data_IF_038991485709
#
_entry.id   IF_038991485709
#
_cell.length_a   1.000
_cell.length_b   1.000
_cell.length_c   1.000
_cell.angle_alpha   90.00
_cell.angle_beta   90.00
_cell.angle_gamma   90.00
#
_symmetry.space_group_name_H-M   'P 1'
#
loop_
_entity.id
_entity.type
_entity.pdbx_description
1 polymer ?
#
# COMPACT_ATOMS: atom_id res chain seq x y z
N UNK A 1 42.13 -30.56 -28.68
CA UNK A 1 41.13 -30.10 -27.53
C UNK A 1 39.97 -28.92 -27.96
N UNK A 2 38.12 -29.57 -27.94
CA UNK A 2 37.44 -28.08 -28.23
C UNK A 2 37.28 -27.39 -26.86
N UNK A 3 37.30 -26.26 -26.46
CA UNK A 3 36.62 -25.75 -25.99
C UNK A 3 35.31 -24.95 -26.20
N UNK A 4 34.63 -26.11 -25.09
CA UNK A 4 32.80 -25.59 -24.99
C UNK A 4 32.71 -23.74 -24.77
N UNK A 5 31.97 -23.07 -25.27
CA UNK A 5 31.37 -22.32 -24.12
C UNK A 5 30.36 -22.19 -23.49
N UNK A 6 30.43 -21.70 -21.99
CA UNK A 6 29.06 -20.98 -21.45
C UNK A 6 28.09 -21.10 -21.59
N UNK A 7 27.28 -20.91 -21.09
CA UNK A 7 25.82 -20.88 -21.58
C UNK A 7 25.52 -19.36 -21.40
N UNK A 8 25.16 -18.44 -22.21
CA UNK A 8 24.36 -17.25 -21.66
C UNK A 8 22.94 -17.20 -20.77
N UNK A 9 23.10 -16.67 -20.00
CA UNK A 9 21.83 -16.25 -18.74
C UNK A 9 21.04 -15.25 -20.08
N UNK A 10 19.89 -16.46 -20.02
CA UNK A 10 18.46 -15.82 -20.65
C UNK A 10 17.86 -14.68 -19.64
N UNK A 11 18.15 -13.66 -19.43
CA UNK A 11 16.69 -12.60 -19.20
C UNK A 11 15.11 -13.15 -19.32
N UNK A 12 14.85 -13.42 -18.44
CA UNK A 12 13.05 -13.14 -18.41
C UNK A 12 12.18 -12.61 -18.11
N UNK A 13 11.42 -12.30 -18.99
CA UNK A 13 10.37 -11.65 -19.36
C UNK A 13 9.39 -11.08 -17.91
N UNK A 14 9.55 -9.56 -17.80
CA UNK A 14 8.26 -9.12 -17.01
C UNK A 14 7.73 -8.97 -17.49
N UNK A 15 6.21 -10.08 -17.24
CA UNK A 15 4.80 -9.58 -18.16
C UNK A 15 4.01 -9.62 -17.10
N UNK A 16 3.16 -8.81 -16.01
CA UNK A 16 1.89 -9.13 -15.31
C UNK A 16 1.80 -7.66 -15.91
N UNK A 17 1.18 -7.66 -16.71
CA UNK A 17 0.14 -6.66 -17.12
C UNK A 17 -1.36 -6.19 -17.01
N UNK A 18 -1.34 -4.94 -16.26
CA UNK A 18 -2.35 -4.30 -16.02
C UNK A 18 -2.74 -3.43 -17.19
N UNK A 19 -4.10 -4.45 -18.03
CA UNK A 19 -4.34 -4.02 -18.71
C UNK A 19 -5.92 -3.42 -18.07
N UNK A 20 -6.10 -2.13 -18.34
CA UNK A 20 -7.41 -1.63 -18.25
C UNK A 20 -8.57 -1.92 -19.07
N UNK A 21 -9.66 -2.12 -19.10
CA UNK A 21 -10.67 -2.11 -19.80
C UNK A 21 -10.62 -0.91 -20.19
N UNK A 22 -9.78 -0.61 -21.52
CA UNK A 22 -10.83 0.57 -22.34
C UNK A 22 -12.10 0.27 -23.16
N UNK A 23 -12.62 1.23 -22.67
CA UNK A 23 -14.32 1.44 -22.78
C UNK A 23 -14.06 3.05 -23.28
N UNK A 24 -14.02 3.54 -24.09
CA UNK A 24 -14.28 4.62 -25.21
C UNK A 24 -15.04 5.91 -24.16
N UNK A 25 -14.75 6.75 -24.35
CA UNK A 25 -15.52 8.21 -24.40
C UNK A 25 -14.43 9.26 -24.84
N UNK A 26 -14.25 9.64 -26.11
CA UNK A 26 -14.64 10.65 -27.25
C UNK A 26 -14.44 11.75 -26.81
N UNK A 27 -13.20 12.18 -26.31
CA UNK A 27 -12.77 13.83 -25.39
C UNK A 27 -12.40 14.67 -26.95
N UNK A 28 -13.07 15.49 -27.99
CA UNK A 28 -12.69 16.13 -28.70
C UNK A 28 -11.82 17.13 -28.54
N UNK A 29 -11.04 17.15 -29.44
CA UNK A 29 -10.35 18.51 -29.30
C UNK A 29 -11.14 19.88 -29.20
N UNK A 30 -11.29 20.80 -28.39
CA UNK A 30 -11.32 22.03 -28.06
C UNK A 30 -9.79 22.77 -27.76
N UNK A 31 -8.94 22.91 -29.08
CA UNK A 31 -8.09 23.72 -28.33
C UNK A 31 -8.29 25.83 -29.24
N UNK A 32 -8.46 26.65 -27.90
CA UNK A 32 -8.23 27.80 -28.29
C UNK A 32 -9.19 29.04 -29.56
N UNK A 33 -10.18 30.01 -29.29
CA UNK A 33 -10.26 31.01 -29.47
C UNK A 33 -10.84 31.86 -28.48
N UNK A 34 -9.19 32.99 -29.35
CA UNK A 34 -9.59 34.38 -28.48
C UNK A 34 -9.36 35.09 -27.53
N UNK A 35 -8.57 35.75 -27.24
CA UNK A 35 -8.70 37.32 -26.91
C UNK A 35 -9.43 37.93 -28.00
N UNK A 36 -10.78 38.87 -26.53
CA UNK A 36 -11.09 40.23 -26.96
C UNK A 36 -12.76 40.42 -26.00
N UNK A 37 -11.66 41.15 -25.07
CA UNK A 37 -13.08 42.19 -24.71
C UNK A 37 -14.20 42.07 -23.79
N UNK A 38 -14.41 43.33 -22.62
CA UNK A 38 -15.38 43.11 -21.44
C UNK A 38 -16.43 42.32 -21.25
N UNK A 39 -16.47 42.51 -20.07
CA UNK A 39 -17.66 42.87 -19.01
C UNK A 39 -18.61 41.90 -18.53
N UNK A 40 -18.91 41.74 -17.18
CA UNK A 40 -19.93 41.76 -16.35
C UNK A 40 -20.77 40.13 -16.48
N UNK A 41 -20.92 39.68 -15.61
CA UNK A 41 -21.87 39.63 -14.45
C UNK A 41 -21.71 38.38 -13.90
N UNK A 42 -21.79 38.30 -12.26
CA UNK A 42 -21.39 37.20 -11.56
C UNK A 42 -22.15 35.80 -11.77
N UNK A 43 -21.75 34.88 -12.57
CA UNK A 43 -22.14 33.42 -11.99
C UNK A 43 -20.75 32.73 -11.36
N UNK A 44 -21.12 32.67 -9.83
CA UNK A 44 -20.57 31.45 -9.16
C UNK A 44 -20.67 30.32 -9.97
N UNK A 45 -19.28 29.85 -10.84
CA UNK A 45 -19.38 28.32 -11.41
C UNK A 45 -19.08 27.66 -10.24
N UNK A 46 -20.22 26.90 -9.42
CA UNK A 46 -20.66 25.58 -8.96
C UNK A 46 -19.87 24.54 -9.45
N UNK A 47 -18.55 24.07 -9.59
CA UNK A 47 -17.81 23.77 -9.41
C UNK A 47 -18.48 22.05 -9.15
N UNK A 48 -19.54 21.39 -10.06
CA UNK A 48 -20.38 20.43 -9.79
C UNK A 48 -19.00 19.26 -10.39
N UNK A 49 -18.34 18.46 -9.44
CA UNK A 49 -18.12 17.31 -9.13
C UNK A 49 -18.92 16.49 -9.51
N UNK A 50 -18.92 15.46 -10.30
CA UNK A 50 -19.95 14.51 -10.77
C UNK A 50 -20.05 13.99 -9.50
N UNK A 51 -21.48 13.87 -9.13
CA UNK A 51 -21.95 13.34 -7.44
C UNK A 51 -21.86 11.36 -8.08
N UNK A 52 -21.01 10.76 -7.82
CA UNK A 52 -20.62 10.01 -7.83
C UNK A 52 -21.53 8.93 -6.42
N UNK A 53 -22.31 7.95 -6.91
CA UNK A 53 -22.66 7.23 -5.44
C UNK A 53 -21.89 6.23 -4.95
N UNK A 54 -21.36 6.41 -4.15
CA UNK A 54 -20.37 5.57 -3.08
C UNK A 54 -21.40 4.31 -1.94
N UNK A 55 -21.58 3.53 -2.47
CA UNK A 55 -21.56 2.30 -1.49
C UNK A 55 -20.92 2.32 -0.08
N UNK A 56 -21.37 2.84 1.34
CA UNK A 56 -20.65 2.24 2.47
C UNK A 56 -20.55 0.95 2.52
N UNK A 57 -18.99 0.74 2.33
CA UNK A 57 -18.55 -0.23 2.95
C UNK A 57 -17.72 -0.54 4.36
N UNK A 58 -17.55 -1.74 4.85
CA UNK A 58 -16.54 -2.53 5.46
C UNK A 58 -15.34 -2.83 5.02
N UNK A 59 -14.03 -2.56 5.71
CA UNK A 59 -12.91 -3.44 5.07
C UNK A 59 -12.94 -4.65 4.94
N UNK A 60 -13.72 -5.84 5.80
CA UNK A 60 -14.00 -6.39 5.82
C UNK A 60 -15.00 -7.69 4.53
N UNK A 61 -15.70 -6.19 4.36
CA UNK A 61 -16.92 -6.99 2.81
C UNK A 61 -15.86 -6.86 1.96
N UNK A 62 -15.16 -5.78 1.35
CA UNK A 62 -14.15 -6.03 0.58
C UNK A 62 -13.07 -7.13 0.45
N UNK A 63 -12.81 -7.26 1.04
CA UNK A 63 -11.41 -8.37 1.30
C UNK A 63 -12.27 -9.75 1.21
N UNK A 64 -13.43 -9.79 1.61
CA UNK A 64 -14.05 -11.23 1.40
C UNK A 64 -14.98 -11.02 0.36
N UNK A 65 -15.07 -9.73 -0.53
CA UNK A 65 -15.42 -9.86 -1.70
C UNK A 65 -14.87 -10.64 -3.08
N UNK A 66 -15.33 -12.14 -3.34
CA UNK A 66 -14.83 -12.37 -4.83
C UNK A 66 -14.22 -12.08 -6.14
N UNK A 67 -14.57 -10.58 -6.08
CA UNK A 67 -14.37 -9.72 -6.97
C UNK A 67 -15.41 -9.49 -7.85
N UNK A 68 -16.67 -10.34 -7.70
CA UNK A 68 -17.58 -10.10 -8.82
C UNK A 68 -18.83 -9.94 -7.67
N UNK A 69 -18.59 -9.65 -6.75
CA UNK A 69 -20.08 -9.14 -5.69
C UNK A 69 -19.80 -7.39 -5.59
N UNK A 70 -20.70 -7.17 -4.87
CA UNK A 70 -21.02 -5.70 -4.54
C UNK A 70 -20.21 -4.47 -4.36
N UNK A 71 -18.83 -5.22 -3.92
CA UNK A 71 -17.71 -4.33 -3.77
C UNK A 71 -16.45 -5.15 -4.45
N UNK A 72 -16.81 -5.59 -5.94
CA UNK A 72 -16.15 -6.49 -6.84
C UNK A 72 -15.29 -5.24 -7.22
N UNK A 73 -14.20 -5.24 -8.23
CA UNK A 73 -13.30 -4.39 -9.11
C UNK A 73 -14.36 -3.54 -9.56
N UNK A 74 -13.69 -1.84 -9.74
CA UNK A 74 -14.13 -0.91 -9.83
C UNK A 74 -15.33 -0.38 -9.25
N UNK A 75 -15.80 -1.10 -8.42
CA UNK A 75 -17.15 -0.40 -7.19
C UNK A 75 -16.32 0.64 -6.67
N UNK A 76 -17.29 1.62 -6.52
CA UNK A 76 -17.15 2.98 -5.63
C UNK A 76 -17.41 2.82 -4.13
N UNK A 77 -16.67 3.19 -3.48
CA UNK A 77 -17.48 2.49 -2.07
C UNK A 77 -16.62 4.06 -0.46
N UNK A 78 -17.65 3.69 0.06
CA UNK A 78 -17.06 4.75 0.89
C UNK A 78 -16.75 3.53 2.49
N UNK A 79 -15.94 4.08 2.77
CA UNK A 79 -15.05 3.95 4.06
C UNK A 79 -15.33 4.66 5.31
N UNK A 80 -15.91 4.87 6.38
CA UNK A 80 -16.19 5.69 7.48
C UNK A 80 -15.24 5.01 8.64
N UNK A 81 -14.92 6.40 8.84
CA UNK A 81 -14.42 6.75 10.33
C UNK A 81 -12.89 5.38 10.46
N UNK A 82 -12.24 5.24 9.28
CA UNK A 82 -11.10 4.25 9.20
C UNK A 82 -10.02 4.79 9.75
N UNK A 83 -8.99 3.58 10.20
CA UNK A 83 -7.90 4.58 11.28
C UNK A 83 -6.53 4.40 10.22
N UNK A 84 -5.81 5.50 10.17
CA UNK A 84 -4.30 5.45 9.31
C UNK A 84 -3.42 4.49 10.46
N UNK A 85 -3.01 3.35 9.74
CA UNK A 85 -1.92 2.44 10.90
C UNK A 85 -0.64 3.31 10.15
N UNK A 86 -0.44 3.25 8.78
CA UNK A 86 1.20 3.71 8.54
C UNK A 86 1.54 4.88 8.30
N UNK A 87 2.95 5.80 7.93
CA UNK A 87 2.85 6.89 7.62
C UNK A 87 2.78 6.47 5.85
N UNK A 88 2.11 7.90 5.30
CA UNK A 88 2.39 7.60 3.59
C UNK A 88 3.52 7.36 2.93
N UNK A 89 3.38 5.93 2.30
CA UNK A 89 4.38 5.78 1.35
C UNK A 89 4.71 6.25 -0.16
N UNK A 90 5.44 6.20 -0.52
CA UNK A 90 5.70 6.44 -1.90
C UNK A 90 6.75 5.56 -2.36
N UNK A 91 6.19 5.12 -4.20
CA UNK A 91 7.37 4.52 -4.81
C UNK A 91 6.34 5.37 -6.74
N UNK A 92 7.77 4.07 -7.25
CA UNK A 92 7.59 4.13 -8.66
C UNK A 92 6.78 3.59 -9.48
N UNK A 93 5.61 3.44 -10.47
CA UNK A 93 5.41 2.56 -10.33
C UNK A 93 6.35 2.23 -12.22
N UNK A 94 6.52 0.72 -11.68
CA UNK A 94 7.55 0.52 -12.95
C UNK A 94 7.24 0.52 -14.27
N UNK A 95 5.61 0.06 -14.73
CA UNK A 95 4.66 0.15 -15.99
C UNK A 95 4.64 1.52 -16.37
N UNK A 96 3.97 2.79 -16.03
CA UNK A 96 3.54 3.70 -16.44
C UNK A 96 4.26 5.13 -16.15
N UNK A 97 5.44 4.64 -14.89
CA UNK A 97 6.69 5.37 -14.57
C UNK A 97 5.75 6.65 -13.54
N UNK A 98 4.76 6.77 -12.95
CA UNK A 98 4.31 7.61 -12.26
C UNK A 98 4.78 7.67 -10.71
N UNK A 99 4.89 8.39 -10.47
CA UNK A 99 4.86 8.78 -8.46
C UNK A 99 3.56 7.89 -8.05
N UNK A 100 3.54 7.30 -7.47
CA UNK A 100 2.29 6.53 -6.86
C UNK A 100 2.49 6.36 -4.97
N UNK A 101 1.22 7.23 -4.27
CA UNK A 101 1.31 7.22 -3.04
C UNK A 101 0.26 6.44 -2.67
N UNK A 102 0.61 6.04 -1.18
CA UNK A 102 0.00 4.81 -0.53
C UNK A 102 -0.48 4.97 1.24
N UNK A 103 -1.26 4.44 1.85
CA UNK A 103 -1.03 4.35 3.20
C UNK A 103 -2.55 3.11 3.76
N UNK A 104 -1.72 2.29 4.89
CA UNK A 104 -2.49 1.18 5.38
C UNK A 104 -3.63 2.06 5.89
N UNK A 105 -5.00 1.76 5.96
CA UNK A 105 -6.03 2.15 7.03
C UNK A 105 -6.46 1.18 7.52
N UNK A 106 -6.93 0.56 8.70
CA UNK A 106 -7.87 -0.25 9.44
C UNK A 106 -9.19 -0.03 9.97
N UNK A 107 -9.83 -0.50 10.10
CA UNK A 107 -11.10 -0.75 10.55
C UNK A 107 -11.21 -0.21 12.06
N UNK A 108 -11.06 0.44 12.73
CA UNK A 108 -10.96 0.04 14.36
C UNK A 108 -12.23 -0.86 14.97
N UNK A 109 -13.85 -0.61 14.24
CA UNK A 109 -14.57 -0.97 14.86
C UNK A 109 -15.12 -2.86 14.14
N UNK A 110 -13.77 -3.46 13.10
CA UNK A 110 -13.74 -4.32 12.69
C UNK A 110 -13.42 -5.35 13.47
N UNK A 111 -14.14 -6.90 13.87
CA UNK A 111 -14.34 -7.87 14.56
C UNK A 111 -13.59 -9.40 14.25
N UNK A 112 -14.12 -9.52 12.85
CA UNK A 112 -13.75 -10.06 11.77
C UNK A 112 -12.25 -10.08 11.01
N UNK A 113 -11.25 -10.45 10.82
CA UNK A 113 -10.28 -9.91 10.16
C UNK A 113 -10.77 -10.08 8.68
N UNK A 114 -9.86 -10.35 7.86
CA UNK A 114 -9.29 -8.87 7.68
C UNK A 114 -10.01 -7.28 7.79
N UNK A 115 -9.41 -6.78 8.78
CA UNK A 115 -9.61 -5.36 8.89
C UNK A 115 -8.84 -4.16 7.96
N UNK A 116 -7.95 -4.63 7.47
CA UNK A 116 -6.93 -3.33 7.18
C UNK A 116 -6.86 -3.52 5.25
N UNK A 117 -6.83 -2.26 4.70
CA UNK A 117 -6.53 -1.67 3.08
C UNK A 117 -5.51 -0.98 3.07
N UNK A 118 -4.68 -1.08 1.81
CA UNK A 118 -3.93 -0.33 1.47
C UNK A 118 -4.93 0.77 0.36
N UNK A 119 -4.67 2.33 0.63
CA UNK A 119 -5.33 2.92 -0.05
C UNK A 119 -4.45 3.81 -0.75
N UNK A 120 -4.51 4.23 -2.05
CA UNK A 120 -3.27 4.70 -3.03
C UNK A 120 -4.09 6.03 -3.92
N UNK A 121 -2.88 6.58 -4.06
CA UNK A 121 -3.25 7.90 -4.66
C UNK A 121 -1.99 8.21 -5.98
N UNK A 122 -2.42 8.54 -6.98
CA UNK A 122 -1.89 9.20 -7.94
C UNK A 122 -1.31 10.30 -8.37
N UNK A 123 0.13 10.29 -7.91
CA UNK A 123 1.05 11.50 -8.44
C UNK A 123 1.43 11.65 -9.30
N UNK A 124 2.43 12.95 -9.67
CA UNK A 124 3.03 12.56 -11.06
C UNK A 124 3.75 11.81 -11.84
N UNK A 125 4.21 12.25 -12.68
CA UNK A 125 5.41 11.45 -14.06
C UNK A 125 6.57 11.47 -12.77
N UNK A 126 7.36 10.16 -12.70
CA UNK A 126 8.31 10.18 -12.44
C UNK A 126 9.18 11.24 -12.93
N UNK A 127 10.45 11.88 -11.87
CA UNK A 127 11.00 12.95 -12.44
C UNK A 127 12.56 12.44 -14.01
N UNK A 128 12.34 10.89 -14.09
CA UNK A 128 13.43 10.44 -14.66
C UNK A 128 13.21 8.54 -14.80
N UNK A 129 13.51 7.89 -15.96
CA UNK A 129 12.91 6.50 -16.41
C UNK A 129 13.39 5.80 -15.06
N UNK A 130 14.79 5.73 -14.16
CA UNK A 130 15.17 5.14 -13.29
C UNK A 130 14.81 5.16 -12.01
N UNK A 131 13.71 6.71 -11.59
CA UNK A 131 13.45 7.11 -10.64
C UNK A 131 12.90 5.76 -9.73
N UNK A 132 13.45 6.31 -8.12
CA UNK A 132 12.77 5.72 -7.28
C UNK A 132 12.03 5.96 -6.27
N UNK A 133 11.25 5.33 -5.42
CA UNK A 133 10.48 5.97 -4.33
C UNK A 133 10.67 7.21 -3.46
N UNK A 134 11.96 7.36 -3.76
CA UNK A 134 12.66 8.36 -2.59
C UNK A 134 12.73 9.69 -3.85
N UNK A 135 12.80 9.71 -5.18
CA UNK A 135 12.91 10.66 -5.83
C UNK A 135 11.72 10.79 -6.85
N UNK A 136 10.53 10.36 -6.16
CA UNK A 136 9.03 11.05 -5.93
C UNK A 136 9.23 12.30 -4.99
N UNK A 137 8.26 13.70 -5.69
CA UNK A 137 7.96 14.53 -4.29
C UNK A 137 8.02 14.03 -3.02
N UNK A 138 7.47 14.70 -1.99
CA UNK A 138 7.72 14.69 -0.33
C UNK A 138 6.17 14.48 -0.47
N UNK A 139 5.66 13.91 0.45
CA UNK A 139 3.68 13.36 0.80
C UNK A 139 3.31 15.17 0.09
N UNK A 140 4.21 15.65 1.15
CA UNK A 140 3.83 17.23 1.15
C UNK A 140 3.69 18.19 0.17
N UNK A 141 3.96 17.96 -0.43
CA UNK A 141 4.52 19.03 -1.85
C UNK A 141 3.58 17.39 -3.15
N UNK A 142 3.35 16.42 -2.91
CA UNK A 142 3.09 15.62 -3.89
C UNK A 142 1.75 16.42 -4.35
N UNK A 143 1.01 16.89 -3.80
CA UNK A 143 -0.29 17.14 -4.71
C UNK A 143 -1.23 16.35 -4.77
N UNK A 144 -1.24 15.48 -3.68
CA UNK A 144 -2.56 13.93 -3.82
C UNK A 144 -3.04 14.40 -2.70
N UNK A 145 -3.92 13.43 -2.88
CA UNK A 145 -5.10 13.65 -1.81
C UNK A 145 -4.69 13.02 -0.33
N UNK A 146 -3.39 12.38 -0.11
CA UNK A 146 -3.13 11.60 1.37
C UNK A 146 -2.04 12.88 1.49
N UNK A 147 -1.77 13.68 0.92
CA UNK A 147 -0.87 15.09 1.38
C UNK A 147 -0.80 15.18 2.93
N UNK A 148 -1.66 14.89 3.49
CA UNK A 148 -2.18 15.50 4.52
C UNK A 148 -2.74 15.05 5.51
N UNK A 149 -2.62 13.22 5.17
CA UNK A 149 -2.79 12.34 6.49
C UNK A 149 -1.51 11.61 7.04
N UNK A 150 -1.81 11.66 8.00
CA UNK A 150 -0.67 10.90 8.98
C UNK A 150 -1.00 9.67 10.09
N UNK A 151 -0.31 8.60 10.04
CA UNK A 151 -0.36 7.47 11.29
C UNK A 151 -1.30 8.28 12.20
N UNK A 152 -2.31 7.29 12.43
CA UNK A 152 -3.41 7.69 13.66
C UNK A 152 -4.13 8.60 13.09
N UNK A 153 -4.77 9.64 11.93
CA UNK A 153 -6.08 10.35 11.95
C UNK A 153 -6.88 9.26 11.71
N UNK A 154 -7.92 9.71 12.04
CA UNK A 154 -9.52 8.91 11.54
C UNK A 154 -9.78 9.45 10.25
N UNK A 155 -10.17 8.70 9.35
CA UNK A 155 -10.22 9.38 7.88
C UNK A 155 -11.50 8.37 7.62
N UNK A 156 -12.56 9.62 6.83
CA UNK A 156 -13.80 9.19 5.71
C UNK A 156 -12.82 9.08 4.37
N UNK A 157 -12.74 7.85 3.24
CA UNK A 157 -11.84 7.43 2.28
C UNK A 157 -13.39 7.28 1.50
N UNK A 158 -13.23 8.00 0.56
CA UNK A 158 -14.24 7.59 -1.10
C UNK A 158 -13.58 7.32 -1.91
N UNK A 159 -13.46 6.37 -3.07
CA UNK A 159 -12.82 5.89 -4.09
C UNK A 159 -13.47 4.58 -4.49
N UNK A 160 -12.18 4.23 -5.68
CA UNK A 160 -12.73 2.95 -6.36
C UNK A 160 -11.87 1.87 -5.66
N UNK A 161 -12.94 0.61 -5.77
CA UNK A 161 -11.75 -0.83 -5.23
C UNK A 161 -10.83 -1.39 -6.67
N UNK A 162 -9.72 -1.63 -6.17
CA UNK A 162 -9.15 -2.29 -7.67
C UNK A 162 -8.29 -3.46 -6.72
N UNK A 163 -8.08 -4.48 -7.18
CA UNK A 163 -7.74 -5.91 -6.89
C UNK A 163 -6.38 -5.54 -7.83
N UNK A 164 -5.12 -6.72 -6.73
CA UNK A 164 -4.14 -6.82 -7.75
C UNK A 164 -4.25 -8.29 -7.57
N UNK A 165 -4.39 -9.15 -8.44
CA UNK A 165 -4.35 -10.49 -9.27
C UNK A 165 -2.57 -11.12 -8.77
N UNK A 166 -2.76 -12.86 -8.71
CA UNK A 166 -1.30 -13.26 -8.75
C UNK A 166 -1.14 -12.83 -9.97
N UNK A 167 0.14 -13.13 -10.18
CA UNK A 167 0.97 -13.46 -11.67
C UNK A 167 1.05 -14.92 -12.05
N UNK A 168 0.29 -15.95 -10.87
CA UNK A 168 0.13 -17.48 -10.92
C UNK A 168 -0.82 -17.75 -11.28
N UNK A 169 -1.55 -18.65 -12.55
CA UNK A 169 -2.70 -19.27 -12.26
C UNK A 169 -3.16 -20.02 -10.34
N UNK A 170 -4.08 -20.07 -10.30
CA UNK A 170 -5.67 -19.06 -10.77
C UNK A 170 -5.94 -17.68 -10.60
N UNK A 171 -5.11 -16.94 -10.36
CA UNK A 171 -4.84 -15.51 -10.15
C UNK A 171 -5.63 -14.79 -9.45
N UNK A 172 -5.57 -15.51 -8.08
CA UNK A 172 -6.12 -15.06 -6.94
C UNK A 172 -5.80 -13.92 -6.74
N UNK A 173 -6.81 -12.91 -6.03
CA UNK A 173 -6.20 -11.72 -5.49
C UNK A 173 -5.72 -12.14 -4.75
N UNK A 174 -4.25 -10.98 -4.42
CA UNK A 174 -3.18 -10.72 -3.42
C UNK A 174 -3.49 -9.77 -3.07
N UNK A 175 -3.73 -8.42 -3.54
CA UNK A 175 -4.02 -7.30 -2.60
C UNK A 175 -5.57 -6.30 -3.29
N UNK A 176 -6.21 -6.26 -1.76
CA UNK A 176 -7.51 -5.55 -1.81
C UNK A 176 -6.93 -3.85 -2.14
N UNK A 177 -7.13 -2.96 -2.60
CA UNK A 177 -6.43 -1.17 -2.73
C UNK A 177 -8.08 -0.83 -2.91
N UNK A 178 -7.96 0.48 -2.66
CA UNK A 178 -8.56 2.12 -2.52
C UNK A 178 -7.82 2.68 -3.48
N UNK A 179 -8.27 3.21 -4.60
CA UNK A 179 -7.88 4.28 -5.03
C UNK A 179 -8.68 5.89 -4.61
N UNK A 180 -7.89 6.37 -4.16
CA UNK A 180 -8.81 7.81 -2.98
C UNK A 180 -9.19 8.32 -4.07
N UNK A 181 -10.71 8.69 -4.16
CA UNK A 181 -11.21 10.09 -5.41
C UNK A 181 -11.53 11.36 -3.92
N UNK A 182 -11.60 10.93 -2.76
CA UNK A 182 -12.00 11.89 -1.81
C UNK A 182 -11.19 11.19 -0.54
N UNK A 183 -10.64 12.47 0.73
CA UNK A 183 -10.33 12.17 1.42
C UNK A 183 -10.97 13.27 2.75
N UNK A 184 -11.74 13.10 3.97
CA UNK A 184 -12.01 13.85 5.07
C UNK A 184 -11.15 13.33 6.22
N UNK A 185 -9.93 13.95 6.68
CA UNK A 185 -9.52 14.19 7.99
C UNK A 185 -10.69 13.61 9.28
N UNK A 186 -11.04 13.19 10.03
CA UNK A 186 -11.95 13.18 10.90
C UNK A 186 -11.50 13.72 12.29
N UNK A 187 -12.43 13.51 13.39
CA UNK A 187 -11.83 14.28 15.00
C UNK A 187 -11.70 12.41 15.20
N UNK A 188 -10.22 12.92 15.84
CA UNK A 188 -9.64 11.38 16.11
C UNK A 188 -10.58 11.09 17.06
N UNK A 189 -11.21 10.29 17.35
CA UNK A 189 -12.15 9.63 18.20
C UNK A 189 -11.84 8.23 18.40
N UNK A 190 -11.11 7.03 17.53
CA UNK A 190 -10.74 6.29 17.44
C UNK A 190 -8.92 5.75 17.35
N UNK A 191 -8.99 4.84 17.76
CA UNK A 191 -7.44 4.11 17.83
C UNK A 191 -7.34 2.78 17.85
N UNK A 192 -5.77 2.45 16.77
CA UNK A 192 -6.07 0.70 16.55
C UNK A 192 -4.75 0.18 17.17
N UNK A 193 -5.19 -0.82 18.44
CA UNK A 193 -4.15 -1.27 19.18
C UNK A 193 -3.61 -2.53 17.97
N UNK A 194 -2.35 -2.72 18.22
CA UNK A 194 -1.18 -3.90 17.53
C UNK A 194 -2.12 -4.93 17.78
N UNK A 195 -2.67 -6.10 16.90
CA UNK A 195 -2.98 -7.76 16.92
C UNK A 195 -1.17 -8.04 17.68
N UNK A 196 -1.10 -8.33 18.44
CA UNK A 196 -0.46 -9.36 19.05
C UNK A 196 0.10 -10.61 18.66
N UNK A 197 1.01 -11.10 18.58
CA UNK A 197 1.10 -12.42 17.62
C UNK A 197 2.40 -12.72 18.65
N UNK A 198 2.06 -13.80 19.27
CA UNK A 198 2.97 -14.69 20.36
C UNK A 198 3.81 -15.86 20.15
N UNK A 199 3.14 -16.83 19.21
CA UNK A 199 3.19 -18.07 18.59
C UNK A 199 4.46 -18.08 17.83
N UNK A 200 5.30 -17.87 17.89
CA UNK A 200 6.67 -18.22 17.21
C UNK A 200 6.07 -18.98 15.73
N UNK A 201 5.71 -20.17 16.12
CA UNK A 201 5.43 -21.38 14.69
C UNK A 201 4.26 -20.15 13.97
N UNK A 202 3.94 -19.36 13.87
CA UNK A 202 3.32 -18.67 12.95
C UNK A 202 3.78 -17.98 11.74
N UNK A 203 5.16 -17.40 12.53
CA UNK A 203 6.04 -16.09 12.47
C UNK A 203 6.49 -16.52 11.05
N UNK A 204 6.78 -17.75 10.02
CA UNK A 204 6.93 -17.74 8.77
C UNK A 204 5.66 -18.02 7.88
N UNK A 205 5.14 -17.47 8.27
CA UNK A 205 3.16 -16.93 7.47
C UNK A 205 3.64 -15.82 7.04
N UNK A 206 4.90 -14.90 7.81
CA UNK A 206 4.86 -13.91 6.98
C UNK A 206 6.19 -13.53 6.23
N UNK A 207 6.25 -14.19 5.35
CA UNK A 207 7.37 -14.50 4.28
C UNK A 207 6.98 -14.29 3.06
N UNK A 208 8.04 -13.02 1.90
CA UNK A 208 7.61 -12.51 0.72
C UNK A 208 7.50 -13.77 0.19
N UNK A 209 6.46 -13.72 -1.28
CA UNK A 209 5.80 -14.96 -1.49
C UNK A 209 5.79 -15.94 -1.23
N UNK A 210 5.57 -16.24 -0.34
CA UNK A 210 4.99 -18.07 0.65
C UNK A 210 3.82 -17.84 1.32
N UNK A 211 2.82 -18.58 1.20
CA UNK A 211 1.61 -19.39 1.76
C UNK A 211 0.88 -18.08 1.51
N UNK A 212 -0.34 -18.18 1.66
CA UNK A 212 -1.61 -17.35 1.88
C UNK A 212 -2.57 -17.53 3.45
N UNK A 213 -1.75 -17.49 4.47
CA UNK A 213 -2.59 -18.14 5.52
C UNK A 213 -2.12 -16.31 6.31
N UNK A 214 -1.40 -15.31 5.65
CA UNK A 214 -1.09 -14.25 6.02
C UNK A 214 -2.63 -13.20 5.58
N UNK A 215 -3.04 -13.81 4.20
CA UNK A 215 -4.53 -13.19 3.95
C UNK A 215 -5.20 -12.55 5.17
N UNK A 216 -5.61 -13.49 6.22
CA UNK A 216 -6.31 -12.86 7.81
C UNK A 216 -6.00 -11.61 7.74
N UNK A 217 -4.78 -10.89 8.08
CA UNK A 217 -3.74 -10.05 8.78
C UNK A 217 -3.95 -8.56 7.30
N UNK A 218 -4.69 -9.17 6.28
CA UNK A 218 -4.45 -8.06 4.96
C UNK A 218 -4.56 -6.66 5.42
N UNK A 219 -3.03 -5.44 5.60
CA UNK A 219 -3.38 -4.26 5.66
C UNK A 219 -3.54 -4.28 7.65
N UNK A 220 -3.11 -5.49 8.23
CA UNK A 220 -3.83 -4.81 9.34
C UNK A 220 -2.09 -4.48 10.01
N UNK A 221 -2.60 -3.14 11.24
CA UNK A 221 -1.07 -3.27 12.19
C UNK A 221 -0.84 -4.79 13.34
N UNK A 222 0.16 -5.51 12.96
CA UNK A 222 0.87 -6.54 13.96
C UNK A 222 1.74 -6.28 14.76
N UNK A 223 2.00 -6.84 16.07
CA UNK A 223 3.18 -6.62 16.69
C UNK A 223 3.71 -8.03 16.87
N UNK A 224 4.96 -8.82 16.65
CA UNK A 224 5.52 -10.10 16.77
C UNK A 224 6.31 -9.88 18.03
N UNK A 225 5.74 -10.96 18.89
CA UNK A 225 6.17 -10.54 20.49
C UNK A 225 6.16 -12.28 20.73
N UNK A 226 7.76 -12.68 20.79
CA UNK A 226 7.38 -13.98 21.13
C UNK A 226 7.09 -14.68 22.78
N UNK A 227 6.13 -15.43 22.79
CA UNK A 227 6.07 -15.41 24.26
C UNK A 227 7.30 -16.00 25.10
N UNK A 228 8.10 -16.36 24.68
CA UNK A 228 9.69 -16.90 25.03
C UNK A 228 10.76 -16.15 24.27
N UNK A 229 11.60 -15.92 24.78
CA UNK A 229 13.00 -15.73 23.67
C UNK A 229 12.91 -13.89 23.03
N UNK A 230 13.73 -13.63 21.65
CA UNK A 230 13.61 -12.41 21.12
C UNK A 230 13.83 -12.73 19.59
N UNK A 231 13.26 -11.95 18.84
CA UNK A 231 13.41 -11.88 17.59
C UNK A 231 14.67 -11.46 17.58
N UNK A 232 15.51 -12.12 16.65
CA UNK A 232 16.78 -11.99 16.20
C UNK A 232 16.63 -11.76 14.53
N UNK A 233 17.57 -10.18 14.36
CA UNK A 233 17.93 -10.19 13.10
C UNK A 233 18.99 -10.99 12.76
N UNK A 234 18.57 -12.29 11.31
CA UNK A 234 19.23 -13.01 11.28
C UNK A 234 20.29 -12.78 9.80
N UNK A 235 19.47 -12.32 9.11
CA UNK A 235 20.00 -11.90 7.10
C UNK A 235 19.39 -10.41 6.99
N UNK A 236 19.64 -9.99 5.63
CA UNK A 236 19.13 -9.17 4.46
C UNK A 236 19.21 -9.57 3.44
N UNK A 237 18.15 -9.01 2.80
CA UNK A 237 17.79 -9.53 1.41
C UNK A 237 17.68 -8.14 0.20
N UNK A 238 17.15 -8.10 -0.63
CA UNK A 238 17.04 -7.25 -2.08
C UNK A 238 16.19 -6.37 -1.19
N UNK A 239 15.12 -6.69 -0.15
CA UNK A 239 13.82 -5.97 -0.17
C UNK A 239 13.95 -5.89 1.40
N UNK A 240 14.94 -5.75 2.20
CA UNK A 240 14.93 -5.90 3.76
C UNK A 240 16.07 -6.90 4.52
N UNK A 241 15.25 -6.49 5.80
CA UNK A 241 15.92 -7.86 6.61
C UNK A 241 14.66 -8.89 6.98
N UNK A 242 15.66 -10.12 7.48
CA UNK A 242 14.45 -11.36 8.06
C UNK A 242 15.47 -11.60 9.34
N UNK A 243 14.12 -11.79 10.56
CA UNK A 243 13.86 -12.29 11.71
C UNK A 243 13.63 -13.90 11.97
N UNK A 244 14.51 -14.33 13.09
CA UNK A 244 13.96 -15.73 13.85
C UNK A 244 13.64 -14.99 15.26
N UNK A 245 12.54 -16.30 15.85
CA UNK A 245 12.13 -17.64 15.10
C UNK A 245 11.18 -16.94 13.91
N UNK A 246 10.77 -18.02 13.07
CA UNK A 246 10.10 -17.47 11.59
C UNK A 246 10.59 -17.66 10.20
N UNK A 247 11.61 -16.85 10.14
CA UNK A 247 12.13 -16.23 8.96
C UNK A 247 11.33 -15.29 8.36
N UNK A 248 10.94 -14.61 9.44
CA UNK A 248 10.18 -13.40 8.96
C UNK A 248 10.74 -12.57 7.97
N UNK A 249 10.22 -12.27 7.00
CA UNK A 249 10.65 -10.85 6.26
C UNK A 249 9.93 -9.56 6.21
N UNK A 250 11.04 -8.60 6.41
CA UNK A 250 10.67 -7.44 7.04
C UNK A 250 11.23 -6.90 6.02
N UNK A 251 9.86 -6.12 5.42
CA UNK A 251 9.79 -5.52 3.83
C UNK A 251 10.47 -4.03 3.83
N UNK A 252 11.36 -3.25 3.12
CA UNK A 252 11.67 -1.99 2.57
C UNK A 252 11.00 -2.31 0.91
N UNK A 253 10.12 -2.46 0.96
CA UNK A 253 9.30 -2.28 -0.80
C UNK A 253 9.44 -0.99 -1.22
N UNK A 254 10.24 0.09 -0.56
CA UNK A 254 10.03 1.43 -0.83
C UNK A 254 11.75 2.13 -1.60
N UNK A 255 12.09 0.80 -2.67
CA UNK A 255 13.26 0.70 -3.48
C UNK A 255 14.83 1.63 -2.53
N UNK A 256 14.99 1.29 -1.09
CA UNK A 256 15.96 1.03 -0.36
C UNK A 256 15.98 2.58 0.27
N UNK A 257 15.00 3.04 0.74
CA UNK A 257 15.41 4.22 1.41
C UNK A 257 14.33 4.71 2.48
N UNK A 258 13.64 3.21 3.02
CA UNK A 258 12.98 3.45 4.46
C UNK A 258 13.87 3.29 5.33
N UNK A 259 14.12 4.56 5.62
CA UNK A 259 14.40 4.56 7.65
C UNK A 259 13.09 5.46 8.09
N UNK A 260 12.46 4.20 9.82
CA UNK A 260 11.91 4.38 10.38
C UNK A 260 11.96 5.98 11.36
N UNK A 261 11.12 6.75 10.80
CA UNK A 261 11.71 7.87 11.15
C UNK A 261 12.69 8.27 12.44
N UNK A 262 13.74 8.67 12.58
CA UNK A 262 14.85 8.95 13.30
C UNK A 262 16.07 7.56 13.20
N UNK A 263 15.72 7.02 12.58
CA UNK A 263 16.86 6.13 12.49
C UNK A 263 17.71 6.50 11.62
N UNK A 264 18.90 6.28 11.74
CA UNK A 264 19.86 6.27 10.81
C UNK A 264 20.23 4.96 9.95
N UNK A 265 19.82 4.12 10.37
CA UNK A 265 20.42 2.79 9.91
C UNK A 265 19.56 1.86 10.27
N UNK A 266 19.00 0.25 9.04
CA UNK A 266 18.33 -0.74 9.55
C UNK A 266 18.90 -0.98 10.62
N UNK A 267 18.23 -2.17 11.42
CA UNK A 267 19.11 -2.98 12.76
C UNK A 267 19.89 -3.83 11.95
N UNK A 268 21.22 -3.85 12.45
CA UNK A 268 22.09 -5.06 12.11
C UNK A 268 21.92 -6.12 12.21
N UNK A 269 22.67 -7.44 11.85
CA UNK A 269 22.40 -9.07 11.75
C UNK A 269 23.00 -9.08 13.28
N UNK A 270 21.94 -9.40 14.03
CA UNK A 270 22.35 -10.43 15.60
C UNK A 270 21.50 -9.05 16.84
N UNK A 271 21.02 -8.23 15.67
CA UNK A 271 20.17 -7.17 16.19
C UNK A 271 19.06 -7.74 17.19
N UNK A 272 18.62 -7.64 18.26
CA UNK A 272 17.39 -8.70 19.34
C UNK A 272 16.49 -7.79 19.76
N UNK A 273 15.51 -8.58 19.81
CA UNK A 273 14.31 -7.33 19.60
C UNK A 273 13.00 -7.90 20.37
N UNK A 274 12.60 -7.84 21.81
CA UNK A 274 11.10 -7.86 22.12
C UNK A 274 10.35 -8.25 21.59
N UNK A 275 10.18 -7.07 20.92
CA UNK A 275 8.93 -7.00 20.16
C UNK A 275 8.81 -6.22 18.55
N UNK A 276 8.42 -6.75 17.34
CA UNK A 276 8.84 -5.65 16.04
C UNK A 276 7.11 -5.49 15.83
N UNK A 277 6.47 -3.88 15.89
CA UNK A 277 5.48 -4.08 15.18
C UNK A 277 5.07 -3.66 13.20
N UNK A 278 4.70 -3.70 12.60
CA UNK A 278 4.68 -3.44 11.16
C UNK A 278 3.12 -3.71 10.85
N UNK A 279 2.78 -3.32 9.31
CA UNK A 279 1.52 -3.37 8.53
C UNK A 279 1.59 -4.48 7.73
N UNK A 280 0.82 -5.50 7.83
CA UNK A 280 0.91 -6.64 6.78
C UNK A 280 0.63 -6.34 5.45
N UNK A 281 1.93 -6.62 4.46
CA UNK A 281 1.68 -5.99 3.10
C UNK A 281 1.69 -7.10 2.21
N UNK A 282 0.80 -7.00 1.94
CA UNK A 282 -0.07 -8.71 0.60
C UNK A 282 0.51 -8.59 -0.69
N UNK A 283 0.97 -7.08 -1.35
CA UNK A 283 1.49 -7.14 -2.48
C UNK A 283 3.11 -7.87 -2.95
N UNK A 284 3.72 -8.44 -1.70
CA UNK A 284 4.64 -8.98 -1.83
C UNK A 284 4.24 -10.34 -1.34
N UNK A 285 3.77 -10.81 -1.02
CA UNK A 285 2.70 -12.02 0.15
C UNK A 285 2.83 -12.12 1.56
N UNK A 286 2.84 -11.04 1.72
CA UNK A 286 2.77 -11.00 3.52
C UNK A 286 3.74 -10.65 4.20
N UNK A 287 5.04 -9.73 3.99
CA UNK A 287 6.17 -9.32 4.59
C UNK A 287 5.52 -7.93 5.22
N UNK A 288 6.58 -7.68 6.61
CA UNK A 288 5.95 -6.87 8.08
C UNK A 288 6.27 -5.68 7.46
N UNK A 289 5.59 -4.16 7.05
CA UNK A 289 6.19 -2.92 7.15
C UNK A 289 6.32 -2.50 8.51
N UNK A 290 7.66 -1.87 9.14
CA UNK A 290 8.05 -1.35 10.73
C UNK A 290 7.60 0.00 9.86
N UNK A 291 6.59 0.82 10.68
CA UNK A 291 6.11 2.17 10.24
C UNK A 291 7.42 3.52 10.96
N UNK A 292 8.12 3.16 12.11
CA UNK A 292 8.58 4.08 13.13
C UNK A 292 9.59 3.64 13.82
N UNK A 293 10.93 4.36 14.75
CA UNK A 293 12.06 3.92 15.26
C UNK A 293 11.41 2.56 16.56
N UNK A 294 10.33 2.74 17.27
CA UNK A 294 9.37 2.70 18.06
C UNK A 294 8.62 1.70 17.62
N UNK A 295 8.57 1.02 16.32
CA UNK A 295 8.11 0.22 16.06
C UNK A 295 9.17 -1.42 16.57
N UNK A 296 10.46 -1.37 16.67
CA UNK A 296 11.23 -2.01 17.34
C UNK A 296 11.94 -1.63 18.74
N UNK A 297 11.22 -2.95 19.31
CA UNK A 297 11.25 -2.93 21.14
C UNK A 297 12.20 -3.69 21.18
N UNK A 298 13.43 -3.07 22.07
CA UNK A 298 14.70 -4.03 22.18
C UNK A 298 14.71 -4.70 23.37
#
# INVERSE_FOLDING_TARGET
>A
MKSTPAPRATAWPRTGAETWPQRQHALALILAALWAGCSSSGQSTVDMLPMYNYTVATIHQINTDTGTGPFGDGQRVLLDNVVAVSKVDKYVNAVNQQCRYQIWVQDPDCTTPPCGIVVKAVGQMAPFPDAKGKDCPATSTSGTLLSTIGRGDNARIRGRVVFEPDNVQPYTVVEHQIFVEAIEILTTNKAIAPTVLSDTAMYNQFQTHLGQTWNKYEGMLVTLQPATGVLTVSAFNSQGFQATPGLTDWGDVFDGDYYPSGATMFPLVGSTYRSITGVVSTRHGGELMPGRNKDFVP
#
